data_IF_955711869157
#
_entry.id   IF_955711869157
#
_cell.length_a   1.000
_cell.length_b   1.000
_cell.length_c   1.000
_cell.angle_alpha   90.00
_cell.angle_beta   90.00
_cell.angle_gamma   90.00
#
_symmetry.space_group_name_H-M   'P 1'
#
loop_
_entity.id
_entity.type
_entity.pdbx_description
1 polymer ?
#
# COMPACT_ATOMS: atom_id res chain seq x y z
N UNK A 1 -0.62 18.30 -2.51
CA UNK A 1 0.07 18.70 -3.14
C UNK A 1 0.29 17.24 -3.89
N UNK A 2 -0.10 16.79 -4.99
CA UNK A 2 0.38 16.31 -5.62
C UNK A 2 1.86 16.07 -6.23
N UNK A 3 2.67 14.98 -5.65
CA UNK A 3 4.09 14.57 -6.15
C UNK A 3 4.38 14.07 -7.36
N UNK A 4 3.10 14.94 -8.25
CA UNK A 4 3.33 14.50 -9.73
C UNK A 4 4.09 15.58 -10.70
N UNK A 5 5.55 15.84 -10.42
CA UNK A 5 6.93 16.85 -11.42
C UNK A 5 7.11 16.16 -12.72
N UNK A 6 7.16 16.65 -13.48
CA UNK A 6 7.47 16.15 -14.99
C UNK A 6 8.80 15.45 -14.92
N UNK A 7 9.60 15.30 -14.35
CA UNK A 7 11.02 15.02 -14.05
C UNK A 7 11.31 13.89 -13.42
N UNK A 8 10.36 13.34 -12.61
CA UNK A 8 10.57 12.63 -11.72
C UNK A 8 9.80 10.90 -12.10
N UNK A 9 9.26 10.89 -13.34
CA UNK A 9 8.35 9.86 -14.25
C UNK A 9 9.18 8.54 -14.18
N UNK A 10 10.54 9.10 -15.06
CA UNK A 10 11.16 7.94 -14.92
C UNK A 10 11.52 7.19 -13.82
N UNK A 11 12.36 7.59 -12.91
CA UNK A 11 12.48 7.32 -11.47
C UNK A 11 11.49 6.22 -10.69
N UNK A 12 9.95 7.28 -10.80
CA UNK A 12 8.79 6.65 -10.16
C UNK A 12 8.21 5.52 -10.93
N UNK A 13 8.65 5.10 -12.00
CA UNK A 13 8.08 3.86 -12.95
C UNK A 13 9.12 2.91 -12.67
N UNK A 14 10.39 3.25 -12.43
CA UNK A 14 11.88 2.01 -12.29
C UNK A 14 11.58 1.69 -10.45
N UNK A 15 10.92 2.39 -10.19
CA UNK A 15 10.91 2.16 -8.68
C UNK A 15 9.36 1.24 -8.50
N UNK A 16 8.36 1.61 -9.11
CA UNK A 16 7.30 1.18 -9.37
C UNK A 16 7.65 -0.28 -9.62
N UNK A 17 7.97 -0.80 -10.94
CA UNK A 17 8.86 -2.04 -11.42
C UNK A 17 9.28 -3.02 -9.96
N UNK A 18 10.60 -2.27 -9.25
CA UNK A 18 10.97 -2.87 -8.67
C UNK A 18 9.98 -3.40 -7.67
N UNK A 19 9.26 -2.58 -7.06
CA UNK A 19 7.82 -3.22 -6.22
C UNK A 19 7.29 -3.92 -6.75
N UNK A 20 6.73 -4.13 -8.03
CA UNK A 20 6.08 -4.89 -8.28
C UNK A 20 6.50 -6.53 -8.77
N UNK A 21 8.31 -6.31 -8.87
CA UNK A 21 9.04 -7.83 -9.16
C UNK A 21 9.00 -8.15 -7.69
N UNK A 22 8.95 -7.30 -6.49
CA UNK A 22 9.30 -7.77 -4.68
C UNK A 22 7.74 -8.67 -4.87
N UNK A 23 6.68 -7.63 -4.95
CA UNK A 23 5.36 -8.35 -4.51
C UNK A 23 5.16 -9.30 -5.38
N UNK A 24 5.76 -9.91 -6.80
CA UNK A 24 5.39 -10.93 -7.31
C UNK A 24 6.21 -12.59 -6.93
N UNK A 25 7.55 -11.63 -6.30
CA UNK A 25 8.37 -13.13 -5.40
C UNK A 25 7.86 -13.53 -4.11
N UNK A 26 7.36 -12.30 -3.45
CA UNK A 26 6.72 -12.42 -2.19
C UNK A 26 5.06 -13.41 -2.45
N UNK A 27 4.31 -13.46 -3.15
CA UNK A 27 3.75 -13.88 -3.92
C UNK A 27 3.50 -15.64 -4.02
N UNK A 28 4.93 -15.63 -5.00
CA UNK A 28 5.36 -16.98 -4.73
C UNK A 28 5.83 -17.58 -4.37
N UNK A 29 6.11 -17.24 -3.09
CA UNK A 29 6.96 -17.81 -1.54
C UNK A 29 5.44 -18.68 -0.67
N UNK A 30 4.51 -17.71 -0.57
CA UNK A 30 3.27 -18.10 -0.03
C UNK A 30 2.32 -18.51 -1.18
N UNK A 31 2.75 -19.55 -2.08
CA UNK A 31 1.83 -19.83 -2.92
C UNK A 31 0.25 -18.81 -3.23
N UNK A 32 0.99 -17.37 -3.87
CA UNK A 32 -0.76 -16.96 -4.30
C UNK A 32 -0.75 -16.95 -5.57
N UNK A 33 -1.29 -16.92 -6.32
CA UNK A 33 -1.91 -16.52 -7.30
C UNK A 33 -2.73 -15.54 -7.74
N UNK A 34 -1.33 -14.55 -8.31
CA UNK A 34 -1.87 -13.36 -8.66
C UNK A 34 -3.07 -13.24 -9.65
N UNK A 35 -3.34 -13.74 -10.27
CA UNK A 35 -4.85 -13.91 -11.84
C UNK A 35 -5.83 -13.99 -11.00
N UNK A 36 -5.75 -14.68 -10.22
CA UNK A 36 -7.05 -15.47 -8.95
C UNK A 36 -7.20 -14.10 -7.59
N UNK A 37 -5.76 -13.26 -7.32
CA UNK A 37 -5.52 -12.90 -6.33
C UNK A 37 -5.07 -11.71 -6.37
N UNK A 38 -5.30 -10.68 -7.62
CA UNK A 38 -4.48 -9.53 -7.72
C UNK A 38 -3.72 -8.59 -6.10
N UNK A 39 -2.50 -8.24 -6.90
CA UNK A 39 -1.80 -7.54 -5.80
C UNK A 39 -2.96 -5.78 -5.38
N UNK A 40 -2.95 -5.68 -4.36
CA UNK A 40 -3.36 -4.37 -4.23
C UNK A 40 -2.71 -3.01 -4.51
N UNK A 41 -2.63 -2.08 -4.84
CA UNK A 41 -1.63 -0.98 -4.88
C UNK A 41 -2.82 0.32 -3.39
N UNK A 42 -1.93 0.43 -3.04
CA UNK A 42 -1.98 1.85 -2.22
C UNK A 42 -1.14 2.76 -1.98
N UNK A 43 -1.70 4.21 -2.89
CA UNK A 43 -0.78 4.77 -2.92
C UNK A 43 -0.75 5.88 -3.32
N UNK A 44 -0.36 7.64 -2.94
CA UNK A 44 -0.49 8.63 -2.87
C UNK A 44 -0.26 9.41 -4.27
N UNK A 45 0.58 8.53 -4.74
CA UNK A 45 0.76 9.10 -6.52
C UNK A 45 -0.41 8.49 -7.35
N UNK A 46 -1.26 9.81 -7.57
CA UNK A 46 -2.15 9.88 -8.75
C UNK A 46 -2.33 9.09 -9.85
N UNK A 47 -0.89 9.47 -10.53
CA UNK A 47 0.07 8.54 -11.61
C UNK A 47 -0.35 7.19 -11.95
N UNK A 48 0.05 6.29 -10.80
CA UNK A 48 0.08 5.01 -10.50
C UNK A 48 -1.16 4.17 -10.47
N UNK A 49 -2.34 5.29 -9.73
CA UNK A 49 -3.39 4.66 -9.76
C UNK A 49 -3.95 4.67 -11.45
N UNK A 50 -3.99 5.68 -11.77
CA UNK A 50 -4.53 5.80 -13.25
C UNK A 50 -4.88 4.85 -14.02
N UNK A 51 -3.18 4.27 -14.43
CA UNK A 51 -2.11 3.19 -15.13
C UNK A 51 -2.70 1.83 -14.61
N UNK A 52 -3.35 1.55 -13.07
CA UNK A 52 -4.14 0.89 -12.91
C UNK A 52 -5.61 0.43 -13.53
N UNK A 53 -6.14 1.43 -12.98
CA UNK A 53 -7.43 1.69 -13.49
C UNK A 53 -7.87 1.35 -14.90
N UNK A 54 -6.49 2.21 -15.47
CA UNK A 54 -6.24 1.62 -17.46
C UNK A 54 -6.60 0.74 -17.61
N UNK A 55 -6.05 -0.45 -16.45
CA UNK A 55 -5.80 -1.82 -17.06
C UNK A 55 -4.28 -1.94 -17.67
N UNK A 56 -3.80 -1.10 -17.46
CA UNK A 56 -2.10 -1.23 -18.04
C UNK A 56 -1.10 -2.53 -17.25
N UNK A 57 -2.05 -2.29 -15.75
CA UNK A 57 -1.30 -3.64 -15.10
C UNK A 57 -2.31 -4.82 -14.49
N UNK A 58 -2.14 -5.93 -15.30
CA UNK A 58 -3.05 -7.02 -15.50
C UNK A 58 -3.05 -8.18 -13.98
N UNK A 59 -2.31 -7.82 -13.19
CA UNK A 59 -2.34 -8.66 -11.82
C UNK A 59 -1.99 -7.34 -10.90
N UNK A 60 -2.79 -6.04 -11.23
CA UNK A 60 -2.56 -5.22 -9.79
C UNK A 60 -4.39 -4.44 -9.28
N UNK A 61 -4.43 -4.28 -8.77
CA UNK A 61 -5.84 -3.67 -8.32
C UNK A 61 -5.69 -2.25 -7.33
N UNK A 62 -6.49 -2.01 -7.56
CA UNK A 62 -6.51 0.01 -6.80
C UNK A 62 -7.95 -0.38 -6.25
N UNK A 63 -7.93 0.62 -4.92
CA UNK A 63 -9.43 1.18 -4.51
C UNK A 63 -9.29 2.55 -4.70
N UNK A 64 -10.81 2.86 -5.71
CA UNK A 64 -11.39 4.46 -6.04
C UNK A 64 -11.09 5.11 -4.86
N UNK A 65 -10.25 4.94 -4.10
CA UNK A 65 -9.76 6.04 -2.90
C UNK A 65 -8.42 6.46 -2.95
N UNK A 66 -8.27 7.72 -3.24
CA UNK A 66 -6.95 8.95 -2.95
C UNK A 66 -6.24 8.22 -1.58
N UNK A 67 -5.00 7.74 -1.66
CA UNK A 67 -4.21 7.46 -0.35
C UNK A 67 -4.15 8.96 0.14
N UNK A 68 -4.32 9.12 1.35
CA UNK A 68 -3.68 10.77 2.30
C UNK A 68 -3.17 10.61 3.12
N UNK A 69 -1.93 11.20 3.51
CA UNK A 69 -1.19 11.72 4.61
C UNK A 69 -1.96 12.00 5.57
N UNK A 70 -1.64 11.62 6.94
CA UNK A 70 -2.70 11.61 8.31
C UNK A 70 -2.29 13.36 8.45
N UNK A 71 -1.31 13.12 8.45
CA UNK A 71 -0.28 15.25 8.45
C UNK A 71 -0.95 16.29 7.82
N UNK A 72 -1.24 15.89 6.46
CA UNK A 72 -1.41 16.31 5.67
C UNK A 72 -3.00 16.67 5.29
N UNK A 73 -3.85 16.01 6.47
CA UNK A 73 -5.52 15.84 6.51
C UNK A 73 -5.59 17.19 7.08
N UNK A 74 -5.22 17.83 7.58
CA UNK A 74 -5.63 18.71 9.09
C UNK A 74 -5.05 20.43 8.64
N UNK A 75 -5.27 20.52 7.25
CA UNK A 75 -4.95 22.35 6.63
C UNK A 75 -6.12 22.91 6.62
N UNK A 76 -6.23 23.45 7.35
CA UNK A 76 -6.50 24.87 7.45
C UNK A 76 -7.98 25.33 6.27
N UNK A 77 -8.52 24.67 5.88
CA UNK A 77 -9.94 25.19 5.09
C UNK A 77 -10.98 24.42 4.85
N UNK A 78 -10.76 23.42 5.04
CA UNK A 78 -12.14 22.07 5.19
C UNK A 78 -12.77 22.14 6.59
N UNK A 79 -13.65 22.79 6.69
CA UNK A 79 -14.78 22.28 7.80
C UNK A 79 -14.61 20.90 8.45
N UNK A 80 -15.43 21.05 9.60
CA UNK A 80 -15.65 19.40 10.23
C UNK A 80 -15.66 18.20 9.56
N UNK A 81 -16.17 18.45 8.65
CA UNK A 81 -16.56 17.17 7.89
C UNK A 81 -15.43 16.66 6.79
N UNK A 82 -14.60 17.37 6.35
CA UNK A 82 -13.40 17.06 5.38
C UNK A 82 -12.28 16.73 6.01
N UNK A 83 -11.74 17.12 7.31
CA UNK A 83 -11.32 15.86 8.40
C UNK A 83 -11.51 14.84 8.66
N UNK A 84 -13.24 14.61 8.77
CA UNK A 84 -13.77 13.24 9.27
C UNK A 84 -13.51 12.40 7.90
N UNK A 85 -13.82 13.06 6.57
CA UNK A 85 -13.80 12.20 5.31
C UNK A 85 -12.50 11.51 5.41
N UNK A 86 -11.17 12.34 5.24
CA UNK A 86 -9.77 12.22 5.03
C UNK A 86 -9.24 11.36 6.18
N UNK A 87 -10.10 11.04 6.96
CA UNK A 87 -9.81 9.73 8.42
C UNK A 87 -10.09 8.62 7.84
N UNK A 88 -11.40 8.66 7.54
CA UNK A 88 -12.29 7.11 7.05
C UNK A 88 -11.32 6.47 5.76
N UNK A 89 -11.04 7.61 4.60
CA UNK A 89 -10.24 7.16 3.46
C UNK A 89 -8.73 6.40 3.93
N UNK A 90 -8.31 7.08 4.93
CA UNK A 90 -7.13 6.78 5.56
C UNK A 90 -7.47 5.25 6.42
N UNK A 91 -8.72 4.94 7.24
CA UNK A 91 -8.30 3.93 7.73
C UNK A 91 -9.23 2.80 6.94
N UNK A 92 -10.10 2.50 5.66
CA UNK A 92 -9.95 2.19 4.81
C UNK A 92 -8.75 1.41 4.10
N UNK A 93 -7.70 2.71 3.72
CA UNK A 93 -6.40 1.70 2.97
C UNK A 93 -5.88 0.92 3.92
N UNK A 94 -5.89 0.97 5.73
CA UNK A 94 -5.30 0.61 6.61
C UNK A 94 -6.09 -0.69 6.90
N UNK A 95 -7.18 -0.80 6.96
CA UNK A 95 -7.89 -2.05 7.29
C UNK A 95 -7.84 -2.98 5.71
N UNK A 96 -7.39 -2.33 4.65
CA UNK A 96 -7.74 -3.30 3.63
C UNK A 96 -5.83 -3.98 3.59
N UNK A 97 -5.02 -3.33 3.96
CA UNK A 97 -3.80 -3.38 4.28
C UNK A 97 -3.76 -4.81 5.18
N UNK A 98 -3.98 -4.38 6.82
CA UNK A 98 -4.03 -5.27 7.56
C UNK A 98 -4.88 -6.77 7.46
N UNK A 99 -5.68 -6.33 6.28
CA UNK A 99 -5.98 -8.06 5.43
C UNK A 99 -5.53 -8.89 4.99
N UNK A 100 -4.55 -8.47 4.11
CA UNK A 100 -3.16 -8.59 3.95
C UNK A 100 -2.68 -10.09 3.56
N UNK A 101 -2.50 -10.96 2.66
CA UNK A 101 -1.44 -12.35 3.31
C UNK A 101 -0.08 -11.79 3.15
N UNK A 102 0.16 -10.81 1.99
CA UNK A 102 1.83 -10.38 2.66
C UNK A 102 1.81 -9.16 2.07
N UNK A 103 2.25 -8.52 2.20
CA UNK A 103 2.63 -6.62 2.25
C UNK A 103 4.29 -6.49 2.00
N UNK A 104 4.16 -5.39 0.76
CA UNK A 104 5.09 -5.03 0.22
C UNK A 104 5.17 -3.39 1.12
N UNK A 105 6.17 -3.19 1.88
CA UNK A 105 6.43 -2.07 2.94
C UNK A 105 7.28 -0.84 2.76
N UNK A 106 6.92 -0.13 2.64
CA UNK A 106 7.72 1.50 2.63
C UNK A 106 8.46 1.69 3.80
N UNK A 107 9.39 2.61 4.62
CA UNK A 107 9.87 3.09 5.88
C UNK A 107 8.54 3.52 6.63
N UNK A 108 7.57 4.52 5.88
CA UNK A 108 6.43 4.71 6.03
C UNK A 108 5.65 4.64 7.24
N UNK A 109 5.49 5.19 8.44
CA UNK A 109 4.69 5.25 9.78
C UNK A 109 3.16 4.17 9.38
N UNK A 110 2.58 4.39 8.09
CA UNK A 110 1.19 3.96 7.30
C UNK A 110 1.78 2.52 7.67
N UNK A 111 2.36 2.02 6.74
CA UNK A 111 2.63 0.46 6.72
C UNK A 111 2.82 -0.28 8.12
N UNK A 112 3.75 0.36 9.10
CA UNK A 112 3.75 0.07 10.64
C UNK A 112 2.18 -0.25 11.16
N UNK A 113 1.21 1.00 10.92
CA UNK A 113 0.12 0.87 11.57
C UNK A 113 -0.93 -0.24 10.84
N UNK A 114 -1.07 -0.37 9.53
CA UNK A 114 -1.39 -1.41 9.42
C UNK A 114 -1.57 -2.69 9.61
N UNK A 115 0.24 -3.43 9.60
CA UNK A 115 0.82 -3.80 10.38
C UNK A 115 0.48 -4.40 11.96
N UNK A 116 0.48 -3.31 12.63
CA UNK A 116 -0.33 -3.46 13.96
C UNK A 116 -2.05 -3.69 13.75
N UNK A 117 -2.51 -3.07 13.05
CA UNK A 117 -4.21 -3.63 13.14
C UNK A 117 -4.46 -4.60 12.75
N UNK A 118 -3.02 -5.71 12.06
CA UNK A 118 -3.39 -6.98 11.65
C UNK A 118 -3.59 -8.04 12.55
N UNK A 119 -4.20 -8.68 12.54
CA UNK A 119 -4.40 -10.09 13.11
C UNK A 119 -4.05 -11.18 12.97
N UNK A 120 -3.65 -11.53 11.89
CA UNK A 120 -3.07 -12.80 11.00
C UNK A 120 -1.74 -12.53 11.15
N UNK A 121 -0.60 -14.15 10.69
CA UNK A 121 0.33 -14.27 10.46
C UNK A 121 0.56 -13.21 9.19
N UNK A 122 1.48 -12.70 8.88
CA UNK A 122 1.75 -11.70 7.82
C UNK A 122 3.01 -11.94 7.24
N UNK A 123 3.32 -11.84 5.99
CA UNK A 123 4.60 -11.78 5.53
C UNK A 123 4.86 -10.78 5.32
N UNK A 124 6.18 -9.51 5.36
CA UNK A 124 6.58 -8.50 5.14
C UNK A 124 7.39 -8.67 4.45
N UNK A 125 8.34 -7.61 3.20
CA UNK A 125 9.65 -7.40 2.64
C UNK A 125 9.57 -5.33 2.69
N UNK A 126 10.50 -4.99 2.42
CA UNK A 126 10.61 -3.79 2.25
C UNK A 126 10.99 -3.78 0.77
N UNK A 127 10.80 -2.15 0.49
CA UNK A 127 10.88 -1.98 -0.85
C UNK A 127 12.16 -1.55 -1.48
N UNK A 128 13.19 -1.42 -0.39
CA UNK A 128 14.79 -1.36 -0.98
C UNK A 128 15.45 -2.83 -1.38
N UNK A 129 14.87 -3.47 -1.10
CA UNK A 129 15.36 -5.04 -2.54
C UNK A 129 16.92 -4.97 -2.45
N UNK A 130 17.71 -4.77 -1.65
CA UNK A 130 19.07 -5.50 -1.88
C UNK A 130 19.14 -6.66 -0.90
N UNK A 131 17.86 -6.66 0.41
CA UNK A 131 18.05 -7.79 0.93
C UNK A 131 16.45 -7.88 1.68
N UNK A 132 16.21 -9.24 1.43
CA UNK A 132 14.46 -9.38 1.20
C UNK A 132 14.58 -10.36 2.53
N UNK A 133 15.06 -9.82 3.77
CA UNK A 133 15.24 -10.39 4.60
C UNK A 133 14.16 -10.53 5.72
N UNK A 134 13.42 -11.53 6.44
CA UNK A 134 12.37 -12.36 6.39
C UNK A 134 11.74 -12.20 7.30
N UNK A 135 10.38 -12.38 7.51
CA UNK A 135 9.43 -12.67 8.61
C UNK A 135 9.61 -11.33 9.97
N UNK A 136 8.46 -10.74 9.74
CA UNK A 136 7.76 -10.71 10.78
C UNK A 136 6.40 -11.02 10.86
N UNK A 137 5.85 -12.15 11.62
CA UNK A 137 4.91 -12.66 11.43
C UNK A 137 4.38 -12.10 12.94
N UNK A 138 3.50 -11.41 12.87
CA UNK A 138 2.63 -9.94 13.92
C UNK A 138 1.92 -11.07 14.51
N UNK A 139 2.15 -12.01 15.31
CA UNK A 139 0.84 -12.52 16.51
C UNK A 139 0.18 -11.68 17.29
N UNK A 140 -0.71 -10.86 16.50
CA UNK A 140 -1.69 -9.77 17.69
C UNK A 140 -2.44 -10.65 18.20
N UNK A 141 -2.16 -11.14 19.37
CA UNK A 141 -3.08 -12.48 20.03
C UNK A 141 -4.72 -12.25 20.42
N UNK A 142 -5.46 -12.50 19.25
CA UNK A 142 -6.81 -12.12 19.57
C UNK A 142 -7.11 -12.51 20.90
N UNK A 143 -7.59 -11.39 22.10
CA UNK A 143 -8.03 -11.63 23.26
C UNK A 143 -9.79 -12.25 22.83
N UNK A 144 -9.86 -13.77 23.08
CA UNK A 144 -11.13 -14.20 22.75
C UNK A 144 -12.37 -13.57 23.91
#
# INVERSE_FOLDING_TARGET
LDVDFPGEKPVLLSQLAGALDCGRRLAAEINVDLVRRPMLLITDFNIFRQLVMRREFHKITTINITARHIDKGGGSNDGINGGMQSYQEVFVDLYMLSRARCMLTSWSGFSKLALWMGTAPLLKCHRDWVNCDSRTVQNVKRIQ
#
